data_IF_719095246257
#
_entry.id   IF_719095246257
#
_cell.length_a   1.000
_cell.length_b   1.000
_cell.length_c   1.000
_cell.angle_alpha   90.00
_cell.angle_beta   90.00
_cell.angle_gamma   90.00
#
_symmetry.space_group_name_H-M   'P 1'
#
loop_
_entity.id
_entity.type
_entity.pdbx_description
1 polymer ?
#
# COMPACT_ATOMS: atom_id res chain seq x y z
N UNK A 1 9.95 -22.64 11.81
CA UNK A 1 10.77 -21.87 13.02
C UNK A 1 10.16 -21.33 14.35
N UNK A 2 9.76 -20.15 13.33
CA UNK A 2 9.16 -19.20 14.62
C UNK A 2 7.81 -19.56 15.71
N UNK A 3 7.13 -20.02 14.66
CA UNK A 3 5.83 -21.33 15.23
C UNK A 3 6.35 -22.34 15.99
N UNK A 4 7.42 -23.02 15.11
CA UNK A 4 7.78 -24.60 16.33
C UNK A 4 8.25 -24.18 17.35
N UNK A 5 9.16 -22.48 17.36
CA UNK A 5 9.48 -21.96 18.93
C UNK A 5 8.69 -21.58 19.60
N UNK A 6 7.25 -21.79 19.21
CA UNK A 6 6.19 -21.10 19.69
C UNK A 6 5.87 -19.87 19.87
N UNK A 7 6.46 -18.97 18.91
CA UNK A 7 6.69 -17.78 18.78
C UNK A 7 5.25 -17.24 17.56
N UNK A 8 5.09 -16.36 17.59
CA UNK A 8 4.36 -15.50 16.60
C UNK A 8 4.97 -14.22 15.79
N UNK A 9 4.25 -13.82 15.24
CA UNK A 9 4.73 -12.86 14.55
C UNK A 9 3.73 -11.27 14.22
N UNK A 10 4.23 -10.37 14.08
CA UNK A 10 2.93 -8.57 14.07
C UNK A 10 2.71 -8.86 12.22
N UNK A 11 3.65 -9.20 11.38
CA UNK A 11 3.47 -8.96 9.65
C UNK A 11 4.84 -10.60 9.36
N UNK A 12 3.91 -10.69 8.30
CA UNK A 12 5.15 -10.94 7.35
C UNK A 12 4.71 -10.91 5.82
N UNK A 13 5.85 -10.52 5.27
CA UNK A 13 5.73 -10.32 3.57
C UNK A 13 6.71 -11.35 3.12
N UNK A 14 7.39 -11.24 1.95
CA UNK A 14 7.82 -12.30 1.10
C UNK A 14 9.23 -12.76 1.89
N UNK A 15 9.90 -11.85 1.99
CA UNK A 15 11.67 -11.55 2.37
C UNK A 15 11.74 -11.13 3.89
N UNK A 16 10.70 -10.86 4.75
CA UNK A 16 10.58 -9.64 6.10
C UNK A 16 9.77 -10.72 7.11
N UNK A 17 9.82 -10.67 8.11
CA UNK A 17 9.14 -11.11 9.02
C UNK A 17 9.21 -10.03 10.53
N UNK A 18 8.12 -9.61 11.21
CA UNK A 18 8.29 -9.09 12.65
C UNK A 18 7.65 -9.68 13.46
N UNK A 19 9.64 -10.14 13.85
CA UNK A 19 8.74 -11.42 15.22
C UNK A 19 8.31 -10.80 16.41
N UNK A 20 7.47 -11.34 17.15
CA UNK A 20 7.05 -10.64 18.47
C UNK A 20 7.87 -11.50 19.10
N UNK A 21 8.79 -10.43 19.90
CA UNK A 21 9.76 -10.54 21.27
C UNK A 21 10.20 -9.73 22.27
N UNK A 22 10.77 -9.84 23.51
CA UNK A 22 11.16 -9.09 24.23
C UNK A 22 12.86 -9.41 24.22
N UNK A 23 13.11 -8.83 24.94
CA UNK A 23 14.38 -9.31 25.64
C UNK A 23 14.51 -10.57 26.74
N UNK A 24 13.77 -11.09 27.48
CA UNK A 24 13.46 -12.12 28.29
C UNK A 24 12.31 -12.97 27.93
N UNK A 25 11.75 -12.61 26.78
CA UNK A 25 10.63 -13.45 26.14
C UNK A 25 9.37 -13.15 27.03
N UNK A 26 8.48 -13.98 26.99
CA UNK A 26 6.96 -13.73 28.21
C UNK A 26 6.03 -13.71 27.68
N UNK A 27 4.99 -13.44 28.00
CA UNK A 27 3.27 -14.02 27.25
C UNK A 27 3.02 -12.37 26.61
N UNK A 28 2.52 -11.96 25.60
CA UNK A 28 1.62 -10.55 25.71
C UNK A 28 0.63 -11.10 25.21
N UNK A 29 -0.44 -10.06 25.62
CA UNK A 29 -2.14 -10.63 25.19
C UNK A 29 -2.22 -9.87 24.60
N UNK A 30 -3.14 -11.15 24.13
CA UNK A 30 -3.56 -11.64 22.54
C UNK A 30 -4.95 -12.12 22.13
N UNK A 31 -6.15 -11.97 21.94
CA UNK A 31 -7.32 -12.37 21.40
C UNK A 31 -7.07 -14.14 20.97
N UNK A 32 -7.71 -14.97 20.80
CA UNK A 32 -7.26 -16.27 20.07
C UNK A 32 -6.08 -16.82 20.30
N UNK A 33 -5.09 -16.15 20.62
CA UNK A 33 -3.61 -16.87 21.52
C UNK A 33 -3.95 -18.30 22.46
N UNK A 34 -3.05 -19.05 22.02
CA UNK A 34 -2.91 -20.03 22.73
C UNK A 34 -2.69 -20.16 24.30
N UNK A 35 -1.93 -19.13 24.86
CA UNK A 35 -1.53 -18.86 26.07
C UNK A 35 -2.71 -18.25 26.61
N UNK A 36 -2.72 -18.21 27.61
CA UNK A 36 -3.34 -17.65 29.16
C UNK A 36 -2.42 -16.78 29.58
N UNK A 37 -2.69 -15.29 30.51
CA UNK A 37 -2.17 -15.02 31.35
C UNK A 37 -3.02 -15.18 33.03
N UNK A 38 -2.35 -14.90 34.03
CA UNK A 38 -2.50 -15.22 34.83
C UNK A 38 -3.78 -14.74 35.59
N UNK A 39 -4.58 -13.61 34.88
CA UNK A 39 -6.04 -13.47 34.67
C UNK A 39 -7.00 -14.14 33.82
N UNK A 40 -6.43 -15.02 33.24
CA UNK A 40 -7.31 -15.82 32.29
C UNK A 40 -7.06 -14.94 30.68
N UNK A 41 -6.32 -13.74 30.97
CA UNK A 41 -6.98 -13.48 29.35
C UNK A 41 -6.25 -13.98 28.43
N UNK A 42 -6.29 -14.48 26.87
CA UNK A 42 -5.82 -14.97 26.00
C UNK A 42 -4.67 -14.67 25.62
N UNK A 43 -3.60 -15.25 25.36
CA UNK A 43 -2.37 -14.31 24.52
C UNK A 43 -1.34 -15.29 24.15
N UNK A 44 -0.45 -14.46 23.00
CA UNK A 44 0.84 -15.42 22.31
C UNK A 44 2.21 -15.08 23.36
N UNK A 45 2.88 -16.16 23.13
CA UNK A 45 4.05 -16.31 23.32
C UNK A 45 4.99 -14.92 22.91
N UNK A 46 6.00 -14.28 23.15
CA UNK A 46 7.01 -13.63 22.86
C UNK A 46 8.42 -14.58 22.89
N UNK A 47 9.04 -14.38 21.98
CA UNK A 47 9.82 -14.90 22.05
C UNK A 47 11.02 -14.25 22.60
N UNK A 48 12.17 -14.32 23.37
CA UNK A 48 13.41 -13.46 23.69
C UNK A 48 14.75 -13.79 23.06
N UNK A 49 15.25 -12.23 22.66
CA UNK A 49 15.87 -11.70 21.67
C UNK A 49 16.92 -12.80 21.56
N UNK A 50 17.16 -13.28 22.55
CA UNK A 50 18.21 -14.90 22.19
C UNK A 50 17.57 -15.57 21.40
N UNK A 51 16.46 -16.40 21.08
CA UNK A 51 15.72 -17.09 20.68
C UNK A 51 15.91 -16.96 19.39
N UNK A 52 15.50 -15.29 18.82
CA UNK A 52 15.32 -15.03 17.83
C UNK A 52 16.24 -14.62 17.12
N UNK A 53 17.51 -14.54 17.85
CA UNK A 53 18.99 -14.51 17.34
C UNK A 53 19.55 -16.54 17.15
N UNK A 54 19.12 -17.00 17.72
CA UNK A 54 19.39 -18.38 17.59
C UNK A 54 18.44 -18.99 16.44
N UNK A 55 17.03 -18.34 15.85
CA UNK A 55 16.62 -18.83 14.44
C UNK A 55 17.11 -18.51 13.40
N UNK A 56 18.08 -17.05 13.72
CA UNK A 56 18.17 -16.60 12.54
C UNK A 56 19.67 -17.55 12.27
N UNK A 57 20.44 -17.20 13.64
CA UNK A 57 21.91 -18.12 13.29
C UNK A 57 21.76 -19.64 12.33
N UNK A 58 20.66 -20.44 12.87
CA UNK A 58 20.22 -21.52 11.75
C UNK A 58 20.49 -21.76 10.50
N UNK A 59 19.76 -20.51 9.65
CA UNK A 59 20.18 -20.07 8.54
C UNK A 59 21.63 -19.78 7.95
N UNK A 60 22.86 -19.62 8.66
CA UNK A 60 24.17 -20.06 8.31
C UNK A 60 24.19 -20.82 7.86
N UNK A 61 23.59 -22.28 8.07
CA UNK A 61 23.98 -23.49 7.48
C UNK A 61 23.46 -23.94 5.90
N UNK A 62 22.49 -23.00 6.08
CA UNK A 62 21.81 -22.88 4.49
C UNK A 62 22.44 -21.33 3.42
N UNK A 63 23.56 -21.12 4.05
CA UNK A 63 24.02 -20.03 3.10
C UNK A 63 24.51 -20.60 1.96
N UNK A 64 23.98 -20.31 0.96
CA UNK A 64 24.76 -21.15 -0.29
C UNK A 64 25.87 -20.08 -1.04
N UNK A 65 25.98 -18.98 -0.61
CA UNK A 65 27.49 -17.97 -0.99
C UNK A 65 28.35 -18.65 -0.47
N UNK A 66 29.90 -17.50 -1.15
CA UNK A 66 31.15 -18.22 -0.78
C UNK A 66 31.24 -17.50 0.74
N UNK A 67 31.76 -18.34 1.78
CA UNK A 67 31.51 -17.55 3.40
C UNK A 67 32.58 -16.43 3.55
N UNK A 68 33.54 -16.17 2.56
CA UNK A 68 34.82 -15.13 2.93
C UNK A 68 34.12 -13.77 2.38
N UNK A 69 32.86 -13.89 1.44
CA UNK A 69 32.53 -12.77 1.06
C UNK A 69 31.03 -12.43 1.41
N UNK A 70 30.20 -13.15 2.20
CA UNK A 70 29.18 -13.47 3.10
C UNK A 70 29.05 -14.11 3.90
N UNK A 71 30.09 -13.67 5.22
CA UNK A 71 29.80 -14.54 6.25
C UNK A 71 28.32 -14.53 6.72
N UNK A 72 28.32 -15.78 7.86
CA UNK A 72 26.92 -16.03 8.79
C UNK A 72 25.52 -16.06 7.60
N UNK A 73 24.75 -15.60 8.91
CA UNK A 73 23.70 -16.06 7.94
C UNK A 73 22.95 -15.06 6.89
N UNK A 74 22.11 -15.94 5.84
CA UNK A 74 21.54 -15.63 4.84
C UNK A 74 20.44 -14.59 5.41
N UNK A 75 19.99 -14.41 6.41
CA UNK A 75 18.68 -13.64 6.87
C UNK A 75 19.03 -12.60 8.29
N UNK A 76 18.96 -11.53 7.61
CA UNK A 76 19.74 -10.08 8.67
C UNK A 76 18.14 -9.63 9.94
N UNK A 77 18.74 -9.61 10.85
CA UNK A 77 18.15 -8.54 11.87
C UNK A 77 18.39 -6.98 11.69
N UNK A 78 17.28 -6.93 11.37
CA UNK A 78 17.42 -5.28 10.49
C UNK A 78 17.82 -3.70 12.10
N UNK A 79 18.92 -3.83 12.06
CA UNK A 79 20.09 -3.47 12.98
C UNK A 79 19.36 -1.98 13.77
N UNK A 80 19.48 -0.76 11.87
CA UNK A 80 18.96 0.59 12.22
C UNK A 80 17.59 1.05 12.84
N UNK A 81 16.47 0.38 13.21
CA UNK A 81 15.51 -0.50 13.71
C UNK A 81 15.20 -0.65 15.22
N UNK A 82 16.44 -1.87 15.44
CA UNK A 82 16.12 -2.72 16.97
C UNK A 82 17.56 -2.12 17.67
N UNK A 83 18.20 -1.07 16.86
CA UNK A 83 19.23 -0.65 17.72
C UNK A 83 19.26 0.77 18.31
N UNK A 84 19.48 1.56 19.38
CA UNK A 84 19.91 2.56 19.59
C UNK A 84 21.01 2.91 18.78
N UNK A 85 21.37 4.36 19.14
CA UNK A 85 22.84 4.63 18.36
C UNK A 85 23.57 4.49 19.47
N UNK A 86 23.76 3.57 20.64
CA UNK A 86 24.91 3.28 21.62
C UNK A 86 24.83 1.50 21.29
N UNK A 87 24.11 1.05 20.20
CA UNK A 87 24.35 0.23 19.71
C UNK A 87 23.78 -1.29 20.57
N UNK A 88 22.94 -0.57 21.26
CA UNK A 88 22.22 -1.62 22.16
C UNK A 88 20.88 -2.04 21.80
N UNK A 89 20.11 -3.04 21.80
CA UNK A 89 18.84 -3.54 21.62
C UNK A 89 17.85 -2.71 22.34
N UNK A 90 17.27 -2.04 21.72
CA UNK A 90 15.75 -1.44 22.27
C UNK A 90 14.75 -1.76 21.83
N UNK A 91 13.46 -1.66 22.85
CA UNK A 91 12.27 -2.29 22.73
C UNK A 91 11.65 -1.77 21.10
N UNK A 92 10.99 -2.40 20.43
CA UNK A 92 10.43 -1.54 19.75
C UNK A 92 8.88 -1.97 19.84
N UNK A 93 7.82 -1.49 19.15
CA UNK A 93 6.64 -1.66 19.26
C UNK A 93 5.85 -1.66 18.36
N UNK A 94 5.23 -2.32 17.91
CA UNK A 94 4.24 -2.63 16.41
C UNK A 94 3.17 -2.32 16.26
N UNK A 95 2.65 -1.71 15.35
CA UNK A 95 1.28 -1.64 14.79
C UNK A 95 0.73 -2.05 13.84
N UNK A 96 0.06 -3.24 13.66
CA UNK A 96 -0.19 -4.10 11.83
C UNK A 96 -2.02 -3.99 11.95
N UNK A 97 -2.25 -3.59 10.75
CA UNK A 97 -3.64 -3.75 10.27
C UNK A 97 -3.24 -5.12 9.36
N UNK A 98 -2.37 -5.22 8.40
CA UNK A 98 -2.15 -6.32 7.40
C UNK A 98 -0.94 -6.48 7.68
N UNK A 99 -0.88 -7.66 6.75
CA UNK A 99 0.95 -8.04 6.11
C UNK A 99 1.49 -7.20 5.60
N UNK A 100 1.14 -5.69 4.63
CA UNK A 100 1.76 -5.06 4.41
C UNK A 100 1.24 -3.56 4.97
N UNK A 101 0.50 -3.33 5.84
CA UNK A 101 0.40 -2.04 6.54
C UNK A 101 0.44 -2.19 8.20
N UNK A 102 1.74 -1.69 8.19
CA UNK A 102 1.86 -1.47 9.75
C UNK A 102 2.78 -0.33 10.11
N UNK A 103 2.79 -0.37 11.54
CA UNK A 103 3.80 0.72 11.82
C UNK A 103 4.80 0.06 13.45
N UNK A 104 6.14 0.62 13.09
CA UNK A 104 6.93 0.61 14.14
C UNK A 104 7.26 1.68 14.87
N UNK A 105 7.25 1.64 16.35
CA UNK A 105 7.62 3.19 17.35
C UNK A 105 8.13 2.89 18.21
N UNK A 106 8.47 3.69 18.86
CA UNK A 106 8.95 3.64 20.39
C UNK A 106 8.67 4.32 21.09
N UNK A 107 8.49 4.55 22.58
CA UNK A 107 7.67 5.31 23.67
C UNK A 107 9.40 6.43 23.99
N UNK A 108 8.69 7.83 24.19
CA UNK A 108 10.06 8.74 24.20
C UNK A 108 9.58 9.72 25.21
N UNK A 109 9.79 9.37 26.47
CA UNK A 109 9.29 9.82 28.08
C UNK A 109 7.06 10.28 27.91
N UNK A 110 6.54 9.01 27.12
CA UNK A 110 5.29 9.11 26.97
C UNK A 110 4.49 9.62 25.59
N UNK A 111 5.45 10.13 24.78
CA UNK A 111 5.12 9.98 23.03
C UNK A 111 5.34 8.90 22.37
N UNK A 112 4.34 8.55 21.72
CA UNK A 112 4.76 7.91 20.72
C UNK A 112 5.55 8.44 19.74
N UNK A 113 7.04 7.64 19.52
CA UNK A 113 8.06 8.32 17.70
C UNK A 113 7.96 6.98 16.89
N UNK A 114 7.17 7.58 16.22
CA UNK A 114 7.39 6.50 14.54
C UNK A 114 8.54 6.24 14.16
N UNK A 115 9.55 5.05 14.01
CA UNK A 115 10.39 4.73 13.55
C UNK A 115 10.73 4.29 11.69
N UNK A 116 9.47 3.44 11.62
CA UNK A 116 9.20 2.62 10.38
C UNK A 116 7.82 2.95 10.62
N UNK A 117 7.33 3.12 9.03
CA UNK A 117 5.89 3.01 8.66
C UNK A 117 5.92 2.43 6.99
N UNK A 118 4.60 1.70 6.56
CA UNK A 118 4.53 0.89 5.31
C UNK A 118 3.97 2.22 4.27
N UNK A 119 4.46 2.61 4.01
CA UNK A 119 3.98 3.12 2.25
C UNK A 119 3.15 2.54 1.30
N UNK A 120 2.54 0.94 1.73
CA UNK A 120 2.42 0.58 0.70
C UNK A 120 0.23 0.94 0.49
N UNK A 121 0.02 0.77 -0.65
CA UNK A 121 -1.22 2.00 -1.21
C UNK A 121 -1.22 2.68 -0.58
N UNK A 122 -0.34 3.86 -0.60
CA UNK A 122 -0.28 5.25 -0.29
C UNK A 122 0.61 5.99 -1.32
N UNK A 123 1.70 5.38 -1.64
CA UNK A 123 2.38 6.03 -2.68
C UNK A 123 2.31 6.37 -3.89
N UNK A 124 0.66 5.62 -4.42
CA UNK A 124 -0.25 6.01 -5.74
C UNK A 124 -0.51 7.54 -5.23
N UNK A 125 -0.89 8.27 -4.65
CA UNK A 125 -1.26 9.38 -4.08
C UNK A 125 -0.09 10.50 -4.59
N UNK A 126 -0.62 11.62 -4.78
CA UNK A 126 0.04 12.96 -5.14
C UNK A 126 -0.07 13.20 -3.69
N UNK A 127 0.94 13.88 -3.08
CA UNK A 127 1.55 14.14 -1.70
C UNK A 127 0.72 15.48 -2.05
N UNK A 128 0.10 15.94 -0.34
CA UNK A 128 -0.64 17.40 -0.69
C UNK A 128 0.29 18.14 0.37
N UNK A 129 1.41 17.49 0.89
CA UNK A 129 2.55 18.28 1.24
C UNK A 129 3.80 17.93 1.06
N UNK A 130 4.85 18.63 0.98
CA UNK A 130 6.00 18.44 0.62
C UNK A 130 6.89 18.23 1.60
N UNK A 131 8.05 18.01 1.78
CA UNK A 131 9.23 17.26 2.73
C UNK A 131 8.92 15.38 2.66
N UNK A 132 9.94 15.20 3.34
CA UNK A 132 10.26 13.57 3.94
C UNK A 132 11.10 14.18 5.42
N UNK A 133 10.52 13.02 5.93
CA UNK A 133 11.03 12.48 7.68
C UNK A 133 12.44 12.04 7.32
N UNK A 134 13.40 12.30 7.41
CA UNK A 134 14.39 11.98 7.99
C UNK A 134 14.65 10.74 8.75
N UNK A 135 13.96 10.43 9.63
CA UNK A 135 13.68 9.26 11.09
C UNK A 135 13.32 8.27 10.15
N UNK A 136 12.12 8.47 10.19
CA UNK A 136 11.39 7.28 9.39
C UNK A 136 11.50 6.77 7.72
N UNK A 137 12.51 8.04 7.21
CA UNK A 137 12.40 7.94 5.91
C UNK A 137 11.64 7.95 4.87
N UNK A 138 10.16 8.33 5.09
CA UNK A 138 9.05 8.35 4.16
C UNK A 138 8.63 9.81 4.29
N UNK A 139 7.50 9.97 3.29
CA UNK A 139 7.12 11.51 3.01
C UNK A 139 6.28 11.73 4.22
N UNK A 140 6.51 13.02 4.11
CA UNK A 140 6.14 13.96 5.67
C UNK A 140 4.73 13.23 5.75
N UNK A 141 3.47 13.88 4.57
CA UNK A 141 2.51 13.58 4.94
C UNK A 141 1.92 12.12 5.28
N UNK A 142 3.10 10.89 4.89
CA UNK A 142 2.95 9.50 5.14
C UNK A 142 2.80 9.58 6.47
N UNK A 143 4.29 9.82 7.30
CA UNK A 143 4.29 9.97 8.84
C UNK A 143 2.86 10.31 9.56
N UNK A 144 2.76 11.59 9.14
CA UNK A 144 1.72 12.37 9.90
C UNK A 144 0.63 11.42 9.83
N UNK A 145 -0.52 10.74 8.62
CA UNK A 145 -1.42 9.86 8.61
C UNK A 145 -0.79 8.63 9.43
N UNK A 146 -0.10 8.03 9.50
CA UNK A 146 0.42 7.30 10.53
C UNK A 146 0.46 7.53 12.07
N UNK A 147 0.66 8.61 12.06
CA UNK A 147 0.98 9.25 14.06
C UNK A 147 -0.80 9.41 13.71
N UNK A 148 -1.42 10.14 13.15
CA UNK A 148 -3.31 9.80 13.12
C UNK A 148 -3.83 8.55 13.46
N UNK A 149 -3.78 7.83 12.81
CA UNK A 149 -3.85 6.39 12.81
C UNK A 149 -3.33 5.88 14.68
N UNK A 150 -1.97 6.09 14.43
CA UNK A 150 -1.84 5.60 16.03
C UNK A 150 -2.29 6.12 17.23
N UNK A 151 -2.27 7.22 16.88
CA UNK A 151 -2.72 8.04 18.10
C UNK A 151 -4.30 7.60 18.23
N UNK A 152 -5.45 7.66 17.07
CA UNK A 152 -6.36 7.18 17.60
C UNK A 152 -6.37 5.42 17.98
N UNK A 153 -5.69 4.76 17.80
CA UNK A 153 -5.38 3.71 18.17
C UNK A 153 -5.16 3.01 19.72
N UNK A 154 -4.53 4.25 19.83
CA UNK A 154 -3.93 4.21 21.40
C UNK A 154 -4.87 5.17 22.31
N UNK A 155 -5.99 5.76 22.00
CA UNK A 155 -6.78 6.58 22.99
C UNK A 155 -6.35 7.61 22.91
N UNK A 156 -4.95 8.32 22.14
CA UNK A 156 -4.06 9.87 22.61
C UNK A 156 -5.03 10.90 21.40
N UNK A 157 -5.46 11.86 22.67
CA UNK A 157 -5.83 13.18 21.37
C UNK A 157 -4.76 13.48 20.60
N UNK A 158 -5.11 13.91 19.52
CA UNK A 158 -4.23 14.73 18.19
C UNK A 158 -5.31 15.42 17.80
N UNK A 159 -4.70 16.28 17.37
CA UNK A 159 -5.37 17.20 15.69
C UNK A 159 -4.82 16.19 14.50
N UNK A 160 -6.35 15.97 13.88
CA UNK A 160 -5.70 15.45 12.43
C UNK A 160 -5.34 16.49 11.50
N UNK A 161 -4.51 15.85 10.57
CA UNK A 161 -3.41 16.96 9.75
C UNK A 161 -4.80 17.87 8.99
N UNK A 162 -4.51 19.15 8.44
CA UNK A 162 -5.22 20.06 8.15
C UNK A 162 -5.55 19.28 6.49
N UNK A 163 -4.35 18.70 5.74
CA UNK A 163 -4.92 18.11 4.46
C UNK A 163 -5.40 17.22 4.07
N UNK A 164 -5.92 16.93 5.27
CA UNK A 164 -7.08 15.23 5.53
C UNK A 164 -8.51 15.94 4.45
N UNK A 165 -8.85 16.82 4.84
CA UNK A 165 -9.82 17.59 3.79
C UNK A 165 -9.76 17.52 2.42
N UNK A 166 -8.09 17.81 1.97
CA UNK A 166 -7.87 17.39 0.63
C UNK A 166 -8.33 16.53 -0.26
N UNK A 167 -9.12 16.84 -1.80
CA UNK A 167 -8.74 15.75 -2.56
C UNK A 167 -7.67 15.18 -2.56
N UNK A 168 -7.99 13.96 -2.85
CA UNK A 168 -7.12 12.65 -3.09
C UNK A 168 -6.48 12.61 -4.71
N UNK A 169 -5.49 12.75 -5.12
CA UNK A 169 -4.86 12.92 -6.57
C UNK A 169 -3.69 11.89 -7.15
N UNK A 170 -3.78 11.70 -8.16
CA UNK A 170 -3.17 10.97 -8.85
C UNK A 170 -2.37 11.50 -9.79
N UNK A 171 -0.48 11.34 -10.08
CA UNK A 171 -0.02 12.21 -10.74
C UNK A 171 -0.05 11.29 -11.83
N UNK A 172 -0.42 11.98 -13.38
CA UNK A 172 -0.68 11.22 -14.36
C UNK A 172 0.71 11.69 -15.29
N UNK A 173 1.66 10.79 -16.00
CA UNK A 173 2.43 11.02 -17.18
C UNK A 173 1.22 11.64 -18.47
N UNK A 174 1.54 12.05 -19.48
CA UNK A 174 1.40 12.75 -20.21
C UNK A 174 1.87 11.94 -21.43
N UNK A 175 1.88 10.67 -21.66
CA UNK A 175 2.14 9.59 -22.57
C UNK A 175 1.45 9.49 -24.25
N UNK A 176 -0.04 10.03 -24.20
CA UNK A 176 -0.48 9.78 -25.45
C UNK A 176 -0.83 10.81 -26.54
N UNK A 177 -0.88 10.74 -27.45
CA UNK A 177 -1.34 12.16 -28.14
C UNK A 177 -2.83 12.69 -28.00
N UNK A 178 -3.88 11.66 -27.53
CA UNK A 178 -5.10 11.88 -27.23
C UNK A 178 -5.41 12.29 -25.79
N UNK A 179 -4.51 11.83 -24.84
CA UNK A 179 -4.29 12.56 -23.38
C UNK A 179 -3.97 14.49 -23.65
N UNK A 180 -2.90 14.00 -24.55
CA UNK A 180 -2.38 15.33 -24.65
C UNK A 180 -3.00 16.44 -25.30
N UNK A 181 -3.90 15.91 -26.48
CA UNK A 181 -5.03 16.83 -27.07
C UNK A 181 -6.27 17.03 -26.27
N UNK A 182 -6.81 16.45 -25.22
CA UNK A 182 -7.35 16.76 -24.28
C UNK A 182 -6.79 18.04 -23.36
N UNK A 183 -6.34 17.93 -22.96
CA UNK A 183 -5.38 19.01 -21.88
C UNK A 183 -4.88 19.88 -22.48
N UNK A 184 -4.88 20.07 -23.37
CA UNK A 184 -4.09 21.55 -24.55
C UNK A 184 -5.47 22.48 -24.33
N UNK A 185 -6.71 21.89 -24.58
CA UNK A 185 -7.56 22.36 -24.09
C UNK A 185 -7.62 23.08 -23.09
N UNK A 186 -7.08 23.05 -21.76
CA UNK A 186 -7.33 23.54 -20.38
C UNK A 186 -5.98 24.21 -20.76
N UNK A 187 -4.89 23.66 -21.05
CA UNK A 187 -3.80 24.85 -20.42
C UNK A 187 -2.92 23.74 -21.39
N UNK A 188 -2.27 24.86 -22.53
CA UNK A 188 -1.48 24.18 -23.61
C UNK A 188 -0.15 24.04 -23.31
N UNK A 189 0.18 25.45 -22.70
CA UNK A 189 1.73 25.42 -22.02
C UNK A 189 2.08 24.05 -21.37
N UNK A 190 0.98 23.69 -20.64
CA UNK A 190 1.44 22.95 -19.80
C UNK A 190 1.33 21.21 -19.98
N UNK A 191 0.13 21.16 -21.56
CA UNK A 191 -0.12 19.73 -21.79
C UNK A 191 0.98 19.57 -22.93
N UNK A 192 2.55 19.15 -22.55
CA UNK A 192 3.65 18.90 -23.44
C UNK A 192 3.38 17.02 -23.16
N UNK A 193 4.35 16.19 -23.94
CA UNK A 193 4.89 15.25 -23.98
C UNK A 193 5.76 15.02 -22.84
N UNK A 194 6.18 13.84 -22.16
CA UNK A 194 6.51 13.64 -20.73
C UNK A 194 6.25 14.69 -20.21
N UNK A 195 5.01 15.47 -19.82
CA UNK A 195 4.65 16.64 -18.37
C UNK A 195 3.60 15.34 -17.74
N UNK A 196 3.58 16.03 -16.87
CA UNK A 196 2.50 15.39 -16.00
C UNK A 196 1.21 16.15 -15.86
N UNK A 197 0.27 15.53 -15.47
CA UNK A 197 -1.47 15.84 -15.03
C UNK A 197 -2.13 15.08 -14.12
N UNK A 198 -2.58 15.65 -13.35
CA UNK A 198 -3.43 15.62 -11.91
C UNK A 198 -4.74 14.78 -12.10
N UNK A 199 -5.12 13.55 -11.44
CA UNK A 199 -6.31 12.86 -11.61
C UNK A 199 -6.99 12.93 -10.31
N UNK A 200 -8.05 13.28 -9.74
CA UNK A 200 -8.87 13.30 -8.70
C UNK A 200 -9.28 11.60 -8.42
N UNK A 201 -9.18 11.19 -7.41
CA UNK A 201 -9.35 9.56 -7.17
C UNK A 201 -11.02 9.95 -6.59
N UNK A 202 -12.03 9.76 -8.00
CA UNK A 202 -13.34 9.57 -7.90
C UNK A 202 -14.26 8.38 -7.45
N UNK A 203 -15.05 8.43 -6.91
CA UNK A 203 -16.54 7.58 -6.47
C UNK A 203 -17.90 8.25 -7.62
N UNK A 204 -18.08 7.38 -8.56
CA UNK A 204 -18.88 7.95 -10.04
C UNK A 204 -19.95 7.51 -9.00
N UNK A 205 -21.29 8.17 -8.97
CA UNK A 205 -22.22 8.11 -8.71
C UNK A 205 -23.26 7.54 -9.57
N UNK A 206 -22.70 8.82 -10.77
CA UNK A 206 -23.24 8.41 -11.90
C UNK A 206 -23.42 6.79 -12.79
N UNK A 207 -24.29 6.62 -14.03
CA UNK A 207 -23.99 5.43 -14.84
C UNK A 207 -23.09 5.74 -15.71
N UNK A 208 -22.36 6.77 -16.06
CA UNK A 208 -21.86 7.04 -17.42
C UNK A 208 -20.13 7.13 -16.31
N UNK A 209 -19.73 6.39 -17.61
CA UNK A 209 -18.00 6.73 -17.10
C UNK A 209 -17.37 8.28 -17.23
N UNK A 210 -16.66 8.37 -16.08
CA UNK A 210 -16.25 9.86 -16.15
C UNK A 210 -14.31 9.36 -15.20
N UNK A 211 -13.60 10.26 -15.81
CA UNK A 211 -12.58 10.67 -16.27
C UNK A 211 -11.80 11.70 -16.19
N UNK A 212 -11.66 12.10 -15.00
CA UNK A 212 -11.83 13.56 -15.09
C UNK A 212 -9.55 13.67 -15.29
N UNK A 213 -9.14 14.94 -16.00
CA UNK A 213 -7.80 14.87 -15.91
C UNK A 213 -7.47 16.30 -15.70
N UNK A 214 -6.77 16.86 -14.88
CA UNK A 214 -6.66 18.86 -14.26
C UNK A 214 -5.43 18.89 -15.46
N UNK A 215 -4.37 20.00 -15.39
CA UNK A 215 -3.57 20.73 -15.63
C UNK A 215 -2.52 19.82 -13.78
N UNK A 216 -1.57 19.56 -14.54
CA UNK A 216 -0.78 19.03 -12.81
C UNK A 216 -0.46 20.62 -12.14
N UNK A 217 -0.54 20.59 -11.14
CA UNK A 217 -0.38 21.45 -9.66
C UNK A 217 0.51 21.21 -8.47
N UNK A 218 1.12 22.05 -8.49
CA UNK A 218 1.76 21.82 -7.23
C UNK A 218 1.09 22.46 -5.96
N UNK A 219 0.37 23.23 -5.75
CA UNK A 219 -0.21 23.67 -4.63
C UNK A 219 -1.60 23.25 -4.29
N UNK A 220 -1.63 22.59 -3.42
CA UNK A 220 -2.81 21.40 -3.29
C UNK A 220 -3.98 22.11 -3.08
N UNK A 221 -4.07 23.47 -2.57
CA UNK A 221 -5.32 24.57 -2.07
C UNK A 221 -6.46 24.80 -3.09
N UNK A 222 -5.09 25.04 -5.01
CA UNK A 222 -6.62 25.18 -5.81
C UNK A 222 -7.05 23.80 -6.43
N UNK A 223 -6.67 22.33 -5.81
CA UNK A 223 -7.52 21.12 -6.43
C UNK A 223 -8.71 21.34 -6.45
N UNK A 224 -9.05 21.63 -5.44
CA UNK A 224 -11.03 21.34 -5.68
C UNK A 224 -10.83 22.69 -6.10
N UNK A 225 -10.52 23.63 -7.30
CA UNK A 225 -11.67 24.49 -7.63
C UNK A 225 -11.10 24.93 -9.32
N UNK A 226 -9.62 23.99 -9.44
CA UNK A 226 -9.72 23.76 -10.72
C UNK A 226 -9.94 23.31 -11.94
N UNK A 227 -10.31 23.65 -12.61
CA UNK A 227 -10.70 23.29 -14.19
C UNK A 227 -10.12 21.59 -14.35
N UNK A 228 -10.90 20.31 -14.91
CA UNK A 228 -10.57 19.53 -14.99
C UNK A 228 -11.18 19.03 -16.19
N UNK A 229 -10.76 18.23 -17.44
CA UNK A 229 -11.61 17.85 -18.41
C UNK A 229 -11.55 16.12 -18.12
N UNK A 230 -13.33 16.07 -18.51
CA UNK A 230 -13.34 14.60 -19.18
C UNK A 230 -13.21 14.42 -20.05
N UNK A 231 -12.37 12.84 -20.19
CA UNK A 231 -11.51 12.47 -21.24
C UNK A 231 -12.72 12.18 -22.30
N UNK A 232 -13.89 11.73 -21.99
CA UNK A 232 -14.67 10.55 -22.73
C UNK A 232 -15.42 11.48 -22.99
N UNK A 233 -16.03 12.85 -23.08
CA UNK A 233 -17.20 14.02 -23.57
C UNK A 233 -16.14 15.21 -24.05
N UNK A 234 -14.77 15.62 -23.55
CA UNK A 234 -14.23 16.28 -23.46
C UNK A 234 -15.05 17.79 -22.88
N UNK A 235 -15.70 17.38 -21.81
CA UNK A 235 -16.55 18.99 -21.31
C UNK A 235 -15.59 19.28 -19.79
N UNK A 236 -15.48 20.30 -19.59
CA UNK A 236 -14.59 20.81 -18.01
C UNK A 236 -15.53 21.20 -17.00
N UNK A 237 -15.12 20.50 -15.90
CA UNK A 237 -15.68 20.24 -14.49
C UNK A 237 -14.62 20.73 -13.42
N UNK A 238 -15.22 21.06 -12.53
CA UNK A 238 -14.59 21.77 -11.10
C UNK A 238 -15.17 20.38 -10.19
N UNK A 239 -14.60 20.07 -8.80
CA UNK A 239 -14.16 19.13 -7.91
C UNK A 239 -15.33 20.10 -6.65
N UNK A 240 -15.15 21.14 -6.61
CA UNK A 240 -16.27 22.13 -5.28
C UNK A 240 -15.94 23.69 -6.26
N UNK A 241 -17.79 23.96 -6.47
CA UNK A 241 -18.72 23.12 -5.85
C UNK A 241 -18.68 21.73 -7.56
N UNK A 242 -19.05 21.18 -7.04
CA UNK A 242 -19.33 20.06 -7.68
C UNK A 242 -20.11 19.55 -8.94
N UNK A 243 -19.60 19.92 -10.19
CA UNK A 243 -20.31 20.14 -11.81
C UNK A 243 -20.91 18.73 -11.95
N UNK A 244 -20.18 17.05 -11.99
CA UNK A 244 -20.67 15.74 -11.85
C UNK A 244 -21.45 15.55 -10.41
N UNK A 245 -21.93 14.24 -10.63
CA UNK A 245 -22.54 13.37 -9.98
C UNK A 245 -21.24 12.69 -9.47
N UNK A 246 -20.41 12.94 -8.86
CA UNK A 246 -19.22 12.43 -8.14
C UNK A 246 -18.63 12.90 -6.81
N UNK A 247 -18.34 12.13 -6.75
CA UNK A 247 -17.45 12.80 -5.14
C UNK A 247 -15.99 11.63 -5.33
N UNK A 248 -15.22 13.11 -4.98
CA UNK A 248 -13.68 13.23 -4.79
C UNK A 248 -13.36 12.75 -3.67
N UNK A 249 -12.74 11.37 -3.23
CA UNK A 249 -12.30 11.01 -2.30
C UNK A 249 -11.41 12.07 -1.54
N UNK A 250 -11.21 11.98 -0.14
CA UNK A 250 -10.13 12.87 0.64
C UNK A 250 -9.17 12.28 1.08
N UNK A 251 -8.09 12.87 2.08
CA UNK A 251 -6.98 11.85 2.16
C UNK A 251 -7.76 11.56 3.22
N UNK A 252 -8.71 11.82 4.45
CA UNK A 252 -9.18 11.02 5.74
C UNK A 252 -9.76 10.13 5.05
N UNK A 253 -10.50 9.85 3.98
CA UNK A 253 -11.52 8.65 3.54
C UNK A 253 -10.33 7.71 3.23
N UNK A 254 -9.21 7.95 2.40
CA UNK A 254 -8.05 7.13 2.32
C UNK A 254 -7.49 6.19 3.39
N UNK A 255 -7.03 7.39 3.96
CA UNK A 255 -6.78 6.83 5.50
C UNK A 255 -7.00 6.22 6.34
N UNK A 256 -8.55 5.88 6.11
CA UNK A 256 -9.87 6.07 7.12
C UNK A 256 -9.47 4.09 6.78
N UNK A 257 -10.09 4.04 5.12
CA UNK A 257 -9.92 2.83 4.32
C UNK A 257 -8.70 1.91 4.34
N UNK A 258 -7.52 2.75 4.65
CA UNK A 258 -6.38 2.00 4.60
C UNK A 258 -5.94 1.83 6.02
N UNK A 259 -6.57 2.23 7.08
CA UNK A 259 -6.52 1.67 9.04
C UNK A 259 -7.26 0.59 8.71
N UNK A 260 -8.70 0.44 8.09
CA UNK A 260 -10.23 -0.54 8.22
C UNK A 260 -9.48 -1.95 7.12
N UNK A 261 -8.34 -1.78 6.84
CA UNK A 261 -8.14 -2.85 5.39
C UNK A 261 -8.03 -4.48 5.72
N UNK A 262 -8.88 -4.87 5.33
CA UNK A 262 -9.21 -6.40 6.38
C UNK A 262 -7.89 -7.04 5.77
N UNK A 263 -7.18 -8.13 6.54
CA UNK A 263 -6.08 -9.35 6.16
C UNK A 263 -6.74 -10.14 5.49
N UNK A 264 -7.12 -10.07 3.89
CA UNK A 264 -7.92 -11.34 3.41
C UNK A 264 -7.20 -12.33 3.60
N UNK A 265 -6.09 -12.55 3.78
CA UNK A 265 -5.13 -13.75 2.98
C UNK A 265 -5.13 -14.81 4.57
N UNK A 266 -5.88 -14.48 5.86
CA UNK A 266 -5.96 -14.86 7.14
C UNK A 266 -7.34 -15.01 7.50
N UNK A 267 -7.94 -15.75 8.47
CA UNK A 267 -8.67 -15.99 9.38
C UNK A 267 -8.69 -15.06 10.54
N UNK A 268 -10.11 -14.73 11.27
CA UNK A 268 -10.47 -13.77 12.03
C UNK A 268 -10.16 -15.15 13.32
N UNK A 269 -9.64 -14.41 14.34
CA UNK A 269 -9.59 -15.63 15.89
C UNK A 269 -10.59 -16.45 16.13
N UNK A 270 -11.79 -16.06 15.81
CA UNK A 270 -13.00 -16.95 15.36
C UNK A 270 -13.26 -17.67 15.05
N UNK A 271 -12.18 -17.91 13.22
CA UNK A 271 -12.41 -18.54 12.47
C UNK A 271 -13.24 -17.97 11.26
N UNK A 272 -13.83 -16.68 11.42
CA UNK A 272 -14.79 -15.90 10.29
C UNK A 272 -13.51 -15.59 8.85
N UNK A 273 -14.08 -14.99 8.02
CA UNK A 273 -13.09 -14.36 7.35
C UNK A 273 -12.94 -13.20 7.82
N UNK A 274 -11.47 -12.01 7.73
CA UNK A 274 -11.45 -11.18 8.80
C UNK A 274 -12.14 -9.46 7.82
N UNK A 275 -12.64 -8.68 8.55
CA UNK A 275 -13.30 -7.92 8.55
C UNK A 275 -12.53 -7.19 9.11
N UNK A 276 -12.76 -5.28 8.75
CA UNK A 276 -11.90 -3.72 9.17
C UNK A 276 -12.16 -3.96 11.10
N UNK A 277 -13.03 -5.12 11.51
CA UNK A 277 -12.85 -4.55 12.81
C UNK A 277 -12.15 -6.09 13.86
N UNK A 278 -11.53 -7.03 12.53
CA UNK A 278 -10.87 -8.57 13.11
C UNK A 278 -9.64 -7.94 13.85
N UNK A 279 -9.19 -8.33 15.51
CA UNK A 279 -8.32 -8.29 15.88
C UNK A 279 -7.99 -9.53 16.57
N UNK A 280 -6.91 -9.59 17.21
CA UNK A 280 -6.08 -11.05 17.82
C UNK A 280 -5.33 -11.82 17.24
N UNK A 281 -4.85 -12.99 17.62
CA UNK A 281 -4.01 -14.04 16.46
C UNK A 281 -4.86 -14.53 15.43
N UNK A 282 -4.69 -14.22 13.93
CA UNK A 282 -5.01 -14.58 13.22
C UNK A 282 -4.32 -16.02 12.72
N UNK A 283 -5.55 -16.70 12.10
CA UNK A 283 -5.67 -18.07 11.63
C UNK A 283 -5.20 -18.48 10.26
N UNK A 284 -4.11 -19.70 9.86
CA UNK A 284 -4.22 -19.39 8.39
C UNK A 284 -5.86 -19.54 7.69
N UNK A 285 -5.64 -19.02 6.40
CA UNK A 285 -7.11 -19.37 5.87
C UNK A 285 -6.51 -20.77 4.81
N UNK A 286 -7.89 -21.57 4.70
CA UNK A 286 -7.35 -23.05 3.93
C UNK A 286 -7.45 -22.55 2.48
N UNK A 287 -6.44 -22.83 1.80
CA UNK A 287 -7.01 -22.57 0.27
C UNK A 287 -6.43 -24.33 -0.10
N UNK A 288 -8.36 -24.11 -1.09
CA UNK A 288 -7.93 -25.16 -1.87
C UNK A 288 -8.11 -24.83 -3.51
N UNK A 289 -7.40 -24.81 -4.46
CA UNK A 289 -7.11 -24.88 -5.56
C UNK A 289 -8.20 -25.23 -6.32
N UNK A 290 -9.16 -24.80 -7.27
CA UNK A 290 -10.42 -25.46 -7.61
C UNK A 290 -10.33 -24.89 -9.33
N UNK A 291 -9.38 -23.68 -10.06
CA UNK A 291 -9.13 -23.47 -10.86
C UNK A 291 -7.98 -22.86 -11.33
N UNK A 292 -7.67 -23.26 -12.37
CA UNK A 292 -6.17 -22.43 -12.74
C UNK A 292 -6.39 -21.65 -14.04
N UNK A 293 -6.10 -20.15 -13.68
CA UNK A 293 -6.22 -19.42 -14.36
C UNK A 293 -4.63 -18.31 -14.76
N UNK A 294 -4.65 -18.96 -16.11
CA UNK A 294 -3.45 -18.22 -16.89
C UNK A 294 -3.56 -16.70 -16.80
N UNK A 295 -2.99 -15.66 -15.74
CA UNK A 295 -2.86 -14.71 -15.90
C UNK A 295 -1.93 -13.97 -15.92
N UNK A 296 -1.40 -13.14 -16.37
CA UNK A 296 -0.05 -12.20 -16.51
C UNK A 296 0.43 -11.68 -15.27
N UNK A 297 1.72 -12.71 -15.00
CA UNK A 297 2.27 -11.63 -13.54
C UNK A 297 2.35 -10.58 -13.68
N UNK A 298 2.34 -9.75 -14.85
CA UNK A 298 2.55 -8.31 -14.98
C UNK A 298 0.75 -7.88 -15.04
N UNK A 299 0.62 -7.65 -14.25
CA UNK A 299 -0.35 -6.08 -14.54
C UNK A 299 0.62 -5.40 -15.56
N UNK A 300 -0.35 -5.02 -16.75
CA UNK A 300 0.43 -4.54 -17.73
C UNK A 300 1.52 -3.55 -17.49
N UNK A 301 2.66 -3.64 -17.98
CA UNK A 301 3.98 -3.22 -17.88
C UNK A 301 3.80 -1.58 -17.55
N UNK A 302 2.98 -0.90 -18.38
CA UNK A 302 2.62 0.31 -17.68
C UNK A 302 2.15 0.99 -16.37
N UNK A 303 1.72 0.05 -15.71
CA UNK A 303 1.38 0.11 -14.21
C UNK A 303 2.69 -0.21 -13.47
N UNK A 304 3.69 -0.69 -13.90
CA UNK A 304 4.81 -0.75 -13.12
C UNK A 304 5.44 0.30 -13.39
N UNK A 305 5.86 1.08 -14.69
CA UNK A 305 6.66 1.79 -15.46
C UNK A 305 6.09 3.40 -15.25
N UNK A 306 4.52 3.10 -15.32
CA UNK A 306 4.32 4.70 -16.04
C UNK A 306 3.30 5.12 -15.13
N UNK A 307 3.07 6.42 -15.34
CA UNK A 307 1.89 7.13 -14.57
C UNK A 307 0.63 7.29 -15.18
N UNK A 308 0.68 6.32 -16.46
CA UNK A 308 0.38 6.35 -17.58
C UNK A 308 -1.97 6.39 -17.63
N UNK A 309 -2.53 7.11 -18.38
CA UNK A 309 -4.17 7.39 -17.70
C UNK A 309 -4.68 5.83 -18.37
N UNK A 310 -3.59 4.99 -18.83
CA UNK A 310 -4.07 3.08 -18.19
C UNK A 310 -4.47 2.81 -17.53
N UNK A 311 -3.57 3.60 -16.51
CA UNK A 311 -3.92 3.13 -14.54
C UNK A 311 -5.04 3.70 -14.01
N UNK A 312 -5.84 4.63 -14.84
CA UNK A 312 -7.20 4.53 -14.37
C UNK A 312 -7.91 3.77 -14.74
N UNK A 313 -8.25 3.13 -15.88
CA UNK A 313 -8.96 1.88 -16.30
C UNK A 313 -8.33 0.63 -16.36
N UNK A 314 -8.04 0.04 -15.08
CA UNK A 314 -7.98 -1.18 -14.71
C UNK A 314 -8.48 -2.57 -15.89
N UNK A 315 -7.63 -2.92 -16.34
CA UNK A 315 -8.04 -4.31 -16.78
C UNK A 315 -6.93 -5.71 -16.37
N UNK A 316 -7.67 -6.88 -16.21
CA UNK A 316 -7.20 -8.24 -16.39
C UNK A 316 -6.64 -9.13 -16.69
N UNK A 317 -5.33 -9.35 -17.74
CA UNK A 317 -5.37 -9.66 -18.76
C UNK A 317 -5.43 -10.91 -18.91
N UNK A 318 -6.01 -11.72 -19.17
CA UNK A 318 -6.40 -13.21 -19.18
C UNK A 318 -5.67 -14.08 -20.43
N UNK A 319 -4.49 -14.91 -20.03
CA UNK A 319 -4.44 -16.00 -21.32
C UNK A 319 -5.41 -17.16 -21.42
N UNK A 320 -5.81 -17.15 -22.56
CA UNK A 320 -6.50 -18.40 -23.19
C UNK A 320 -5.40 -19.13 -23.83
N UNK A 321 -5.91 -20.40 -24.10
CA UNK A 321 -5.27 -20.84 -25.85
C UNK A 321 -6.04 -20.39 -26.79
N UNK A 322 -5.62 -20.06 -27.91
CA UNK A 322 -6.06 -19.34 -28.99
C UNK A 322 -6.92 -20.07 -29.89
N UNK A 323 -8.11 -20.27 -29.63
CA UNK A 323 -8.78 -21.31 -30.35
C UNK A 323 -9.38 -20.52 -31.27
N UNK A 324 -9.45 -19.15 -31.50
CA UNK A 324 -10.64 -18.25 -31.97
C UNK A 324 -10.15 -18.44 -34.02
N UNK A 325 -10.84 -18.56 -34.76
CA UNK A 325 -11.38 -18.34 -35.92
C UNK A 325 -11.38 -16.02 -35.69
N UNK A 326 -10.43 -16.10 -36.56
CA UNK A 326 -10.66 -14.35 -36.59
C UNK A 326 -12.19 -13.99 -37.03
N UNK A 327 -12.56 -12.97 -35.94
CA UNK A 327 -14.03 -12.83 -36.09
C UNK A 327 -13.84 -11.84 -37.66
N UNK A 328 -14.88 -11.87 -38.59
CA UNK A 328 -15.39 -11.05 -39.47
C UNK A 328 -14.69 -9.67 -39.58
N UNK A 329 -15.22 -8.88 -39.01
CA UNK A 329 -14.55 -7.61 -38.30
C UNK A 329 -12.96 -7.73 -37.95
N UNK A 330 -12.34 -8.63 -37.88
CA UNK A 330 -10.83 -8.31 -37.69
C UNK A 330 -10.37 -9.01 -38.71
N UNK A 331 -10.97 -9.75 -39.55
CA UNK A 331 -10.34 -9.81 -40.66
C UNK A 331 -10.50 -8.98 -41.99
N UNK A 332 -11.87 -8.46 -42.06
CA UNK A 332 -11.84 -7.02 -42.53
C UNK A 332 -10.97 -5.92 -42.26
N UNK A 333 -10.50 -5.71 -41.04
CA UNK A 333 -9.55 -4.80 -40.52
C UNK A 333 -8.31 -5.07 -41.08
N UNK A 334 -8.07 -6.47 -40.72
CA UNK A 334 -6.27 -6.73 -41.59
C UNK A 334 -6.32 -6.63 -43.06
N UNK A 335 -7.01 -7.01 -43.80
CA UNK A 335 -7.44 -7.16 -45.11
C UNK A 335 -7.16 -5.30 -45.62
N UNK A 336 -7.57 -4.48 -44.50
CA UNK A 336 -7.33 -2.77 -45.03
C UNK A 336 -6.44 -1.97 -44.88
N UNK A 337 -5.10 -2.88 -43.75
CA UNK A 337 -3.99 -2.29 -43.78
C UNK A 337 -3.06 -2.34 -45.02
N UNK A 338 -2.69 -1.77 -45.33
CA UNK A 338 -1.90 -1.44 -46.74
C UNK A 338 -0.33 -2.34 -46.56
N UNK A 339 0.09 -3.38 -47.45
CA UNK A 339 1.16 -4.09 -47.12
C UNK A 339 2.19 -2.85 -47.00
N UNK A 340 2.38 -1.77 -47.22
CA UNK A 340 3.24 -0.78 -47.62
C UNK A 340 3.85 0.13 -46.31
N UNK A 341 3.37 -0.61 -45.16
CA UNK A 341 3.84 -0.32 -43.69
C UNK A 341 4.13 -1.81 -42.78
N UNK A 342 4.56 -2.99 -43.84
CA UNK A 342 5.24 -4.00 -42.88
C UNK A 342 6.97 -4.55 -43.51
#
# INVERSE_FOLDING_TARGET
>A
MVTDAGGSYLMCDTDSMAIVSSEHGGLVPCKGGTHRLRDGNEAIKALSWKQVREIVDKFEKLNPYNKEIVPGSILNIVEELNFNPNERQRQLYGYGISAKRYALYVYDASEVKLIKVSEHGLGLYYRPKEGRDSDCEVALWIKEGWQSILNRALGVSSQEPDWFSLPVMRRIAISTPNVMAALRRLNRDQARPYNFALSPVLLNLSNIPITLLGPFEKNSEIWCTMPYIDIHTGSVHTLNPPSLLVLAQTFEMVFFQHHRHPEYKSLAPDGSPCRAESHGLLKRYPVTASAFHLIGKETERGWEQAEDVSTLLPSLVRYQENNGVPTDQLTERLRQIPLVFL
#
